data_IF_618371456607
#
_entry.id   IF_618371456607
#
_cell.length_a   1.000
_cell.length_b   1.000
_cell.length_c   1.000
_cell.angle_alpha   90.00
_cell.angle_beta   90.00
_cell.angle_gamma   90.00
#
_symmetry.space_group_name_H-M   'P 1'
#
loop_
_entity.id
_entity.type
_entity.pdbx_description
1 polymer ?
#
# COMPACT_ATOMS: atom_id res chain seq x y z
N UNK A 1 38.33 -2.67 29.34
CA UNK A 1 37.49 -2.78 27.97
C UNK A 1 36.44 -3.79 27.52
N UNK A 2 35.01 -2.80 27.67
CA UNK A 2 33.84 -3.50 27.11
C UNK A 2 33.48 -2.92 25.43
N UNK A 3 33.43 -4.43 25.17
CA UNK A 3 33.42 -4.35 23.62
C UNK A 3 31.83 -3.94 23.45
N UNK A 4 30.71 -2.61 23.16
CA UNK A 4 29.97 -2.52 22.84
C UNK A 4 29.16 -3.26 21.28
N UNK A 5 28.64 -4.15 21.94
CA UNK A 5 27.89 -5.44 20.48
C UNK A 5 26.97 -4.49 19.72
N UNK A 6 26.71 -3.74 18.44
CA UNK A 6 26.68 -2.97 17.95
C UNK A 6 25.28 -4.12 17.40
N UNK A 7 24.16 -4.52 17.96
CA UNK A 7 23.30 -5.21 18.01
C UNK A 7 22.69 -4.52 16.36
N UNK A 8 22.73 -5.18 15.08
CA UNK A 8 22.20 -4.92 13.79
C UNK A 8 20.63 -5.37 14.29
N UNK A 9 19.98 -4.29 14.42
CA UNK A 9 18.53 -4.43 14.36
C UNK A 9 18.40 -5.35 12.59
N UNK A 10 17.83 -6.26 12.96
CA UNK A 10 17.47 -7.22 11.59
C UNK A 10 16.20 -6.72 11.64
N UNK A 11 15.99 -5.62 10.56
CA UNK A 11 14.23 -5.22 10.23
C UNK A 11 13.59 -6.78 9.99
N UNK A 12 12.49 -6.28 10.74
CA UNK A 12 11.25 -7.97 10.22
C UNK A 12 10.33 -7.57 8.83
N UNK A 13 10.31 -8.09 8.08
CA UNK A 13 9.12 -8.15 7.47
C UNK A 13 7.65 -8.04 7.58
N UNK A 14 7.48 -8.51 8.74
CA UNK A 14 6.32 -8.86 9.60
C UNK A 14 6.15 -7.20 10.08
N UNK A 15 4.85 -7.03 9.72
CA UNK A 15 3.98 -5.51 9.95
C UNK A 15 3.02 -6.03 10.82
N UNK A 16 2.66 -4.74 11.43
CA UNK A 16 1.24 -4.84 12.22
C UNK A 16 0.81 -3.03 12.36
N UNK A 17 -0.23 -2.99 12.11
CA UNK A 17 -1.10 -1.51 12.02
C UNK A 17 -2.16 -2.00 13.11
N UNK A 18 -2.61 -0.80 14.60
CA UNK A 18 -4.13 -0.86 14.68
C UNK A 18 -4.95 0.12 14.43
N UNK A 19 -5.56 -0.29 13.73
CA UNK A 19 -7.06 1.11 13.19
C UNK A 19 -8.42 0.93 13.69
N UNK A 20 -8.74 2.08 13.69
CA UNK A 20 -10.07 2.23 14.44
C UNK A 20 -11.35 1.45 13.28
N UNK A 21 -12.20 1.18 13.72
CA UNK A 21 -12.94 -0.08 13.49
C UNK A 21 -13.70 0.37 11.93
N UNK A 22 -14.34 1.17 12.24
CA UNK A 22 -14.66 1.68 10.63
C UNK A 22 -13.78 1.68 9.48
N UNK A 23 -12.83 2.63 9.83
CA UNK A 23 -11.22 2.03 8.81
C UNK A 23 -11.01 0.79 8.70
N UNK A 24 -11.22 -0.34 9.47
CA UNK A 24 -10.67 -1.64 9.22
C UNK A 24 -11.24 -1.87 8.60
N UNK A 25 -13.17 -1.95 8.56
CA UNK A 25 -13.78 -2.33 7.74
C UNK A 25 -13.88 -2.10 6.43
N UNK A 26 -13.93 -0.54 6.40
CA UNK A 26 -13.40 -0.21 4.72
C UNK A 26 -12.60 -1.13 4.14
N UNK A 27 -11.17 -1.23 4.71
CA UNK A 27 -9.95 -2.04 4.14
C UNK A 27 -10.74 -4.02 3.89
N UNK A 28 -11.44 -4.32 5.14
CA UNK A 28 -11.62 -5.78 4.68
C UNK A 28 -13.04 -5.56 3.59
N UNK A 29 -13.27 -4.72 3.38
CA UNK A 29 -14.45 -4.49 2.36
C UNK A 29 -13.95 -4.34 0.80
N UNK A 30 -13.12 -3.91 0.68
CA UNK A 30 -12.34 -3.69 -0.37
C UNK A 30 -11.45 -4.80 -0.65
N UNK A 31 -10.58 -5.56 0.39
CA UNK A 31 -9.79 -7.02 0.01
C UNK A 31 -10.80 -7.96 -0.69
N UNK A 32 -12.11 -8.01 -0.04
CA UNK A 32 -13.04 -9.18 -0.55
C UNK A 32 -13.73 -8.56 -1.90
N UNK A 33 -13.74 -7.46 -1.80
CA UNK A 33 -14.30 -6.92 -3.30
C UNK A 33 -13.60 -7.00 -4.95
N UNK A 34 -12.04 -6.49 -4.25
CA UNK A 34 -11.03 -6.60 -5.39
C UNK A 34 -10.51 -8.28 -5.53
N UNK A 35 -10.72 -9.20 -4.50
CA UNK A 35 -10.39 -10.56 -4.56
C UNK A 35 -9.07 -11.02 -4.67
N UNK A 36 -8.23 -9.85 -3.64
CA UNK A 36 -6.97 -9.89 -3.63
C UNK A 36 -6.91 -10.40 -2.14
N UNK A 37 -5.90 -11.02 -1.67
CA UNK A 37 -4.83 -11.60 -0.42
C UNK A 37 -4.63 -10.30 0.40
N UNK A 38 -4.81 -9.93 1.66
CA UNK A 38 -4.42 -8.85 3.15
C UNK A 38 -2.90 -8.55 2.46
N UNK A 39 -1.71 -9.19 2.47
CA UNK A 39 -0.78 -9.02 2.24
C UNK A 39 -0.14 -8.12 0.78
N UNK A 40 -1.03 -8.75 -0.31
CA UNK A 40 -0.84 -7.97 -1.93
C UNK A 40 -1.65 -6.82 -1.47
N UNK A 41 -2.52 -6.91 -1.46
CA UNK A 41 -3.74 -5.57 -0.49
C UNK A 41 -2.55 -4.48 0.54
N UNK A 42 -2.14 -4.55 1.57
CA UNK A 42 -1.32 -3.88 2.08
C UNK A 42 -0.16 -3.39 1.78
N UNK A 43 0.29 -4.21 0.73
CA UNK A 43 1.90 -4.26 0.07
C UNK A 43 1.44 -2.94 -0.99
N UNK A 44 0.27 -3.13 -2.08
CA UNK A 44 0.10 -1.75 -3.08
C UNK A 44 -0.32 -0.65 -2.19
N UNK A 45 -1.16 -1.00 -1.08
CA UNK A 45 -1.36 0.72 -0.49
C UNK A 45 -0.07 1.22 -0.11
N UNK A 46 0.75 0.71 0.27
CA UNK A 46 2.03 0.92 0.64
C UNK A 46 3.13 1.86 -0.46
N UNK A 47 2.94 0.95 -1.39
CA UNK A 47 3.78 1.10 -2.56
C UNK A 47 3.15 2.42 -3.07
N UNK A 48 1.94 2.38 -3.14
CA UNK A 48 0.85 3.17 -4.41
C UNK A 48 0.58 4.77 -3.61
N UNK A 49 1.02 4.83 -2.22
CA UNK A 49 0.55 5.89 -1.56
C UNK A 49 2.17 6.67 -0.71
N UNK A 50 3.41 6.54 -1.75
CA UNK A 50 4.61 6.94 -1.35
C UNK A 50 4.36 8.08 -1.25
N UNK A 51 3.79 9.21 -2.55
CA UNK A 51 4.13 10.28 -2.87
C UNK A 51 3.08 11.16 -2.19
N UNK A 52 2.03 10.60 -1.17
CA UNK A 52 0.98 11.43 -0.72
C UNK A 52 1.06 11.25 0.78
N UNK A 53 1.71 10.69 1.64
CA UNK A 53 1.73 10.57 2.82
C UNK A 53 2.03 12.01 3.89
N UNK A 54 2.77 12.98 3.25
CA UNK A 54 2.89 14.25 3.92
C UNK A 54 2.06 15.20 4.02
N UNK A 55 1.47 15.03 3.61
CA UNK A 55 -0.24 15.60 4.13
C UNK A 55 -0.95 15.69 4.76
N UNK A 56 -1.21 14.01 5.22
CA UNK A 56 -2.01 13.43 6.10
C UNK A 56 -1.39 13.34 7.38
N UNK A 57 -1.56 14.48 8.27
CA UNK A 57 -1.44 14.54 9.59
C UNK A 57 -2.94 14.14 9.77
N UNK A 58 -3.50 12.24 9.97
CA UNK A 58 -4.22 12.26 10.37
C UNK A 58 -4.48 12.44 11.69
N UNK A 59 -4.67 13.26 12.41
CA UNK A 59 -4.80 12.61 13.84
C UNK A 59 -6.02 11.81 14.45
N UNK A 60 -5.22 11.03 14.45
CA UNK A 60 -5.90 9.74 14.88
C UNK A 60 -7.01 10.57 16.23
N UNK A 61 -8.37 9.77 15.28
CA UNK A 61 -9.01 10.52 16.35
C UNK A 61 -9.19 8.97 17.38
N UNK A 62 -9.30 9.95 18.30
CA UNK A 62 -8.66 8.98 19.91
C UNK A 62 -9.55 7.45 19.72
N UNK A 63 -9.28 6.44 19.47
CA UNK A 63 -10.00 5.28 19.87
C UNK A 63 -11.44 5.31 19.99
N UNK A 64 -11.77 5.13 19.01
CA UNK A 64 -13.42 3.96 19.61
C UNK A 64 -13.06 2.94 19.85
N UNK A 65 -13.34 2.46 21.40
CA UNK A 65 -13.50 1.43 22.33
C UNK A 65 -13.48 -0.04 21.33
N UNK A 66 -13.46 0.14 19.70
CA UNK A 66 -13.61 -1.14 19.00
C UNK A 66 -11.90 -1.44 17.82
N UNK A 67 -10.70 -0.72 18.25
CA UNK A 67 -9.39 -1.14 17.31
C UNK A 67 -9.30 -2.21 16.88
N UNK A 68 -8.82 -2.64 15.67
CA UNK A 68 -8.72 -3.64 15.13
C UNK A 68 -7.04 -3.88 14.43
N UNK A 69 -6.75 -4.84 14.69
CA UNK A 69 -5.07 -5.05 14.32
C UNK A 69 -5.25 -6.05 12.94
N UNK A 70 -4.23 -5.33 12.33
CA UNK A 70 -3.70 -5.74 10.97
C UNK A 70 -2.50 -6.55 11.40
N UNK A 71 -1.93 -7.59 10.86
CA UNK A 71 -0.49 -8.10 10.31
C UNK A 71 -0.59 -8.36 9.18
N UNK A 72 0.32 -8.03 8.17
CA UNK A 72 0.75 -8.43 7.30
C UNK A 72 2.43 -8.79 7.26
N UNK A 73 2.94 -9.13 5.83
CA UNK A 73 4.76 -9.25 5.44
C UNK A 73 4.79 -8.00 4.28
N UNK A 74 5.87 -7.84 4.46
CA UNK A 74 6.28 -6.78 3.63
C UNK A 74 6.77 -7.73 2.67
N UNK A 75 6.27 -7.23 1.31
CA UNK A 75 6.57 -7.82 -0.29
C UNK A 75 8.49 -7.74 -0.37
N UNK A 76 8.87 -8.81 -1.21
CA UNK A 76 10.54 -8.38 -1.43
C UNK A 76 10.59 -6.45 -2.06
N UNK A 77 9.68 -6.21 -3.08
CA UNK A 77 9.98 -4.76 -3.41
C UNK A 77 10.12 -3.89 -2.23
N UNK A 78 8.65 -3.83 -1.54
CA UNK A 78 8.86 -3.27 -0.48
C UNK A 78 9.70 -3.26 1.16
N UNK A 79 10.31 -4.12 1.55
CA UNK A 79 11.32 -4.61 1.99
C UNK A 79 12.56 -3.90 1.39
N UNK A 80 13.33 -4.38 0.07
CA UNK A 80 14.31 -3.94 -0.42
C UNK A 80 14.35 -2.41 -0.38
N UNK A 81 13.33 -1.75 -0.52
CA UNK A 81 12.86 0.08 -0.34
C UNK A 81 12.44 0.16 0.91
N UNK A 82 13.38 -0.36 2.16
CA UNK A 82 12.44 0.28 3.80
C UNK A 82 12.70 1.21 3.76
N UNK A 83 14.16 1.52 3.54
CA UNK A 83 14.75 2.94 3.90
C UNK A 83 13.73 4.25 3.07
N UNK A 84 13.56 4.20 1.97
CA UNK A 84 12.61 5.01 1.58
C UNK A 84 11.26 4.93 1.57
N UNK A 85 11.05 4.29 2.17
CA UNK A 85 9.28 3.92 2.49
C UNK A 85 9.27 4.47 3.75
N UNK A 86 10.14 4.09 4.94
CA UNK A 86 9.71 4.44 6.14
C UNK A 86 10.94 5.08 6.63
N UNK A 87 12.17 5.36 6.21
CA UNK A 87 13.52 5.94 6.37
C UNK A 87 13.67 7.77 6.36
N UNK A 88 12.31 8.25 5.05
CA UNK A 88 12.51 9.47 4.79
C UNK A 88 12.05 10.49 5.75
N UNK A 89 11.24 10.27 6.66
CA UNK A 89 10.75 11.00 7.69
C UNK A 89 11.02 11.95 8.70
N UNK A 90 11.67 13.22 8.39
CA UNK A 90 12.08 14.01 9.09
C UNK A 90 13.61 14.44 8.75
N UNK A 91 13.61 15.67 9.19
CA UNK A 91 15.20 15.87 8.88
C UNK A 91 16.38 16.06 9.47
N UNK A 92 15.77 14.92 11.25
CA UNK A 92 16.22 14.44 12.33
C UNK A 92 15.78 13.02 12.79
N UNK A 93 17.06 12.48 13.41
CA UNK A 93 16.52 10.77 14.37
C UNK A 93 15.35 10.85 14.50
N UNK A 94 14.99 12.35 15.26
CA UNK A 94 13.65 12.32 16.47
C UNK A 94 12.62 12.33 15.92
N UNK A 95 12.54 13.13 14.77
CA UNK A 95 11.35 13.01 13.71
C UNK A 95 10.96 11.69 13.60
N UNK A 96 11.59 10.69 13.00
CA UNK A 96 11.21 9.50 12.63
C UNK A 96 10.00 8.33 13.59
N UNK A 97 8.40 8.54 11.78
CA UNK A 97 7.63 8.50 12.98
C UNK A 97 7.47 6.98 13.00
N UNK A 98 6.95 5.79 13.42
CA UNK A 98 6.95 4.76 13.41
C UNK A 98 6.36 4.26 12.67
N UNK A 99 6.65 2.62 11.83
CA UNK A 99 6.01 2.10 10.71
C UNK A 99 4.90 1.98 10.55
N UNK A 100 4.39 1.48 12.34
CA UNK A 100 2.72 1.73 12.16
C UNK A 100 2.02 2.89 11.61
N UNK A 101 2.97 4.00 12.37
CA UNK A 101 2.03 5.21 12.09
C UNK A 101 2.18 5.82 10.74
N UNK A 102 3.04 5.52 9.81
CA UNK A 102 3.20 5.87 8.39
C UNK A 102 2.44 4.75 7.35
N UNK A 103 2.02 3.53 8.25
CA UNK A 103 1.53 2.60 7.71
C UNK A 103 -0.25 3.29 7.65
N UNK A 104 -0.45 3.65 9.31
CA UNK A 104 -2.01 4.12 9.57
C UNK A 104 -2.30 4.96 8.32
N UNK A 105 -1.38 6.46 8.07
CA UNK A 105 -1.54 7.35 7.26
C UNK A 105 -1.42 6.96 5.69
N UNK A 106 -1.07 5.99 5.53
CA UNK A 106 -1.39 5.58 4.23
C UNK A 106 -2.79 4.80 4.34
N UNK A 107 -2.98 4.41 4.65
CA UNK A 107 -4.53 4.00 5.03
C UNK A 107 -5.50 4.37 5.08
N UNK A 108 -5.42 5.78 6.01
CA UNK A 108 -6.07 6.89 5.98
C UNK A 108 -6.59 7.76 4.42
N UNK A 109 -5.68 7.92 4.14
CA UNK A 109 -5.30 8.39 2.84
C UNK A 109 -6.25 7.52 1.73
N UNK A 110 -6.07 6.48 1.67
CA UNK A 110 -6.90 5.65 1.12
C UNK A 110 -8.13 5.37 1.01
N UNK A 111 -8.57 5.49 2.57
CA UNK A 111 -9.97 5.76 3.06
C UNK A 111 -10.70 6.41 2.56
N UNK A 112 -9.94 7.81 2.02
CA UNK A 112 -10.82 9.33 2.09
C UNK A 112 -11.15 9.21 0.44
N UNK A 113 -10.52 8.62 -0.19
CA UNK A 113 -10.79 8.44 -1.44
C UNK A 113 -11.75 8.10 -2.02
N UNK A 114 -12.67 8.15 -3.06
CA UNK A 114 -13.75 7.41 -4.03
C UNK A 114 -13.91 6.03 -4.26
N UNK A 115 -14.33 5.53 -4.62
CA UNK A 115 -14.57 4.33 -4.54
C UNK A 115 -13.48 3.46 -5.90
N UNK A 116 -13.96 4.43 -7.03
CA UNK A 116 -13.11 4.24 -8.20
C UNK A 116 -11.64 4.46 -7.83
N UNK A 117 -11.35 5.80 -7.21
CA UNK A 117 -9.71 6.15 -6.88
C UNK A 117 -9.39 4.88 -6.30
N UNK A 118 -9.74 4.86 -5.53
CA UNK A 118 -9.23 3.32 -4.46
C UNK A 118 -8.78 2.16 -5.49
N UNK A 119 -9.55 1.91 -6.50
CA UNK A 119 -9.43 0.69 -7.13
C UNK A 119 -8.44 1.07 -8.07
N UNK A 120 -8.20 2.08 -8.81
CA UNK A 120 -7.19 2.65 -9.56
C UNK A 120 -5.77 2.25 -8.68
N UNK A 121 -5.35 3.19 -7.48
CA UNK A 121 -4.67 2.83 -6.60
C UNK A 121 -4.16 1.40 -6.15
N UNK A 122 -5.06 0.43 -5.99
CA UNK A 122 -4.61 -0.47 -5.96
C UNK A 122 -4.66 -1.64 -7.36
N UNK A 123 -4.98 -0.92 -8.76
CA UNK A 123 -4.47 -1.62 -9.96
C UNK A 123 -3.47 -0.36 -10.51
N UNK A 124 -2.91 0.03 -9.62
CA UNK A 124 -2.35 1.00 -10.45
C UNK A 124 -0.82 0.81 -11.32
N UNK A 125 -0.36 -0.23 -11.00
CA UNK A 125 1.08 -0.73 -11.56
C UNK A 125 -0.26 -1.74 -13.23
N UNK A 126 -1.06 -2.11 -12.80
CA UNK A 126 -1.69 -2.61 -14.28
C UNK A 126 -2.29 -1.88 -14.85
N UNK A 127 -2.77 -0.83 -14.71
CA UNK A 127 -3.00 0.24 -15.30
C UNK A 127 -1.86 1.30 -15.72
N UNK A 128 -0.94 1.27 -15.20
CA UNK A 128 0.28 1.84 -15.76
C UNK A 128 0.97 0.92 -17.18
N UNK A 129 0.68 0.09 -16.99
CA UNK A 129 1.11 -1.19 -18.10
C UNK A 129 0.56 -0.82 -19.20
N UNK A 130 -1.27 -0.97 -19.12
CA UNK A 130 -1.59 -1.21 -19.95
C UNK A 130 -1.97 0.74 -20.89
N UNK A 131 -1.57 1.22 -20.29
CA UNK A 131 -1.48 2.73 -20.73
C UNK A 131 -0.08 3.19 -21.56
N UNK A 132 0.83 2.25 -20.87
CA UNK A 132 2.13 2.07 -22.01
C UNK A 132 1.72 1.47 -22.84
N UNK A 133 1.10 0.33 -22.76
CA UNK A 133 1.34 -0.66 -24.03
C UNK A 133 0.50 0.27 -25.00
N UNK A 134 -1.08 0.82 -24.96
CA UNK A 134 -1.27 2.02 -25.78
C UNK A 134 -0.86 2.68 -26.15
N UNK A 135 0.35 3.81 -25.41
CA UNK A 135 0.74 4.52 -26.02
C UNK A 135 2.07 4.33 -27.10
N UNK A 136 2.58 2.90 -26.72
CA UNK A 136 3.43 2.02 -27.64
C UNK A 136 2.97 1.05 -29.14
N UNK A 137 1.55 1.28 -28.91
CA UNK A 137 1.07 0.07 -30.22
C UNK A 137 1.76 -0.85 -29.63
N UNK A 138 1.26 -1.36 -28.63
CA UNK A 138 1.99 -2.60 -28.16
C UNK A 138 0.86 -4.06 -27.85
N UNK A 139 1.31 -5.07 -27.55
CA UNK A 139 0.48 -6.10 -27.48
C UNK A 139 0.86 -6.44 -25.57
N UNK A 140 -0.01 -6.73 -25.05
CA UNK A 140 -0.10 -7.19 -23.68
C UNK A 140 -0.70 -8.64 -23.41
N UNK A 141 0.26 -8.96 -22.50
CA UNK A 141 -0.46 -10.76 -21.96
C UNK A 141 -1.36 -10.86 -20.83
N UNK A 142 -2.46 -11.02 -20.50
CA UNK A 142 -3.40 -11.31 -19.97
C UNK A 142 -3.84 -12.66 -19.56
N UNK A 143 -4.34 -12.58 -18.09
CA UNK A 143 -4.87 -14.01 -17.75
C UNK A 143 -6.11 -13.70 -17.46
N UNK A 144 -6.94 -14.30 -18.29
CA UNK A 144 -8.88 -14.34 -18.19
C UNK A 144 -9.43 -15.61 -17.78
N UNK A 145 -10.13 -15.64 -17.17
CA UNK A 145 -10.62 -17.23 -16.65
C UNK A 145 -10.16 -18.41 -16.99
N UNK A 146 -8.50 -17.85 -16.42
CA UNK A 146 -7.39 -19.30 -16.26
C UNK A 146 -6.73 -19.18 -17.47
N UNK A 147 -7.12 -18.78 -18.89
CA UNK A 147 -6.20 -19.04 -19.95
C UNK A 147 -5.59 -17.39 -19.91
N UNK A 148 -4.23 -17.50 -20.59
CA UNK A 148 -3.76 -16.66 -20.94
C UNK A 148 -4.19 -15.85 -22.61
N UNK A 149 -4.55 -14.85 -22.55
CA UNK A 149 -4.62 -14.10 -24.02
C UNK A 149 -3.91 -12.97 -24.43
N UNK A 150 -3.22 -13.12 -25.34
CA UNK A 150 -2.59 -11.92 -26.06
C UNK A 150 -3.47 -10.70 -26.69
N UNK A 151 -3.67 -9.55 -26.11
CA UNK A 151 -4.59 -8.44 -26.64
C UNK A 151 -3.74 -7.25 -26.90
N UNK A 152 -4.33 -6.21 -27.66
CA UNK A 152 -4.17 -5.21 -28.30
C UNK A 152 -4.99 -4.57 -27.85
N UNK A 153 -4.57 -3.33 -26.86
CA UNK A 153 -4.79 -2.63 -25.82
C UNK A 153 -5.05 -0.84 -26.80
N UNK A 154 -6.25 -0.08 -26.57
CA UNK A 154 -6.33 0.44 -27.86
C UNK A 154 -7.16 1.97 -26.81
N UNK A 155 -7.30 1.45 -25.70
CA UNK A 155 -8.19 2.82 -24.65
C UNK A 155 -8.71 1.97 -23.18
N UNK A 156 -8.23 2.75 -22.27
CA UNK A 156 -9.24 2.39 -20.95
C UNK A 156 -10.60 3.29 -21.01
N UNK A 157 -11.45 1.96 -20.44
CA UNK A 157 -13.04 3.16 -20.19
C UNK A 157 -12.98 2.98 -18.86
N UNK A 158 -13.66 3.82 -18.12
CA UNK A 158 -13.87 4.07 -16.79
C UNK A 158 -15.37 3.54 -16.61
N UNK A 159 -15.88 2.37 -16.87
CA UNK A 159 -17.47 2.20 -16.34
C UNK A 159 -17.78 2.45 -15.21
N UNK A 160 -18.84 3.55 -14.81
CA UNK A 160 -19.56 3.71 -13.62
C UNK A 160 -20.23 2.57 -13.25
#
# INVERSE_FOLDING_TARGET
>A
MSSKKNQVHVESDQKSVTLPFDMYERVELDIKRFNINKNSFMNRIITNTQGNRLDYSVKIIRASEKNKKIEFRLNKENFDNYEEIFGMQGSKPEDKLPDSEIIRNALAYYVTLSEYRREQLIYQKEIDMIEEAIEKDQTISIKYQGTRRTIEPYFLVNSK
#
